data_IF_014299448900
#
_entry.id   IF_014299448900
#
_cell.length_a   1.000
_cell.length_b   1.000
_cell.length_c   1.000
_cell.angle_alpha   90.00
_cell.angle_beta   90.00
_cell.angle_gamma   90.00
#
_symmetry.space_group_name_H-M   'P 1'
#
loop_
_entity.id
_entity.type
_entity.pdbx_description
1 polymer ?
#
# COMPACT_ATOMS: atom_id res chain seq x y z
N UNK A 1 -12.26 -13.10 38.49
CA UNK A 1 -11.02 -13.57 37.40
C UNK A 1 -10.92 -12.61 36.79
N UNK A 2 -9.69 -11.86 37.16
CA UNK A 2 -9.48 -10.59 36.98
C UNK A 2 -8.77 -10.32 35.82
N UNK A 3 -9.67 -9.50 34.71
CA UNK A 3 -9.23 -9.54 33.56
C UNK A 3 -8.56 -8.42 33.87
N UNK A 4 -7.23 -7.88 34.44
CA UNK A 4 -6.39 -6.26 33.96
C UNK A 4 -5.61 -6.55 32.62
N UNK A 5 -5.64 -5.66 31.62
CA UNK A 5 -4.59 -5.37 30.49
C UNK A 5 -3.98 -4.51 31.06
N UNK A 6 -2.66 -4.67 30.67
CA UNK A 6 -1.75 -4.43 30.93
C UNK A 6 -1.12 -3.36 29.55
N UNK A 7 -0.64 -2.15 29.38
CA UNK A 7 -0.51 -1.82 28.38
C UNK A 7 0.51 -1.10 28.62
N UNK A 8 1.68 -1.24 27.74
CA UNK A 8 2.82 0.30 27.86
C UNK A 8 3.01 0.50 26.33
N UNK A 9 2.69 1.95 26.51
CA UNK A 9 3.37 2.65 25.92
C UNK A 9 4.82 3.15 25.64
N UNK A 10 4.97 3.33 24.49
CA UNK A 10 6.78 3.87 24.69
C UNK A 10 6.34 4.87 23.55
N UNK A 11 6.70 6.02 24.01
CA UNK A 11 6.64 7.32 23.81
C UNK A 11 7.92 7.98 23.77
N UNK A 12 8.83 7.60 22.72
CA UNK A 12 10.49 8.11 22.34
C UNK A 12 11.41 7.57 23.63
N UNK A 13 12.19 8.57 24.41
CA UNK A 13 12.78 8.55 25.31
C UNK A 13 12.41 8.88 26.47
N UNK A 14 11.19 8.78 26.63
CA UNK A 14 10.26 8.49 28.07
C UNK A 14 10.22 7.23 28.93
N UNK A 15 10.24 7.13 30.07
CA UNK A 15 10.14 6.18 30.59
C UNK A 15 8.96 5.20 30.05
N UNK A 16 9.20 4.24 30.49
CA UNK A 16 8.13 2.98 30.12
C UNK A 16 7.30 3.36 31.45
N UNK A 17 5.50 3.73 30.92
CA UNK A 17 5.08 3.80 32.11
C UNK A 17 4.00 2.52 32.08
N UNK A 18 3.81 1.46 32.72
CA UNK A 18 2.76 0.62 32.84
C UNK A 18 1.53 1.40 32.97
N UNK A 19 0.25 1.51 32.02
CA UNK A 19 -0.87 1.48 31.99
C UNK A 19 -1.91 0.18 32.36
N UNK A 20 -2.80 0.50 33.06
CA UNK A 20 -3.80 -0.91 32.99
C UNK A 20 -5.10 -0.25 32.95
N UNK A 21 -6.03 -1.28 31.99
CA UNK A 21 -7.55 -0.68 31.91
C UNK A 21 -8.12 -1.88 32.05
N UNK A 22 -9.26 -2.23 32.30
CA UNK A 22 -10.32 -3.33 32.26
C UNK A 22 -11.21 -3.99 30.76
N UNK A 23 -10.86 -2.81 29.90
CA UNK A 23 -10.86 -3.25 28.44
C UNK A 23 -9.98 -2.76 27.57
N UNK A 24 -9.36 -3.32 26.54
CA UNK A 24 -8.73 -2.61 25.56
C UNK A 24 -9.24 -3.11 24.03
N UNK A 25 -8.85 -1.97 23.79
CA UNK A 25 -10.28 -1.87 22.22
C UNK A 25 -8.99 -1.26 21.15
N UNK A 26 -8.24 -2.20 20.28
CA UNK A 26 -7.16 -2.30 19.33
C UNK A 26 -7.54 -1.82 18.01
N UNK A 27 -7.18 -0.59 17.64
CA UNK A 27 -7.69 -0.26 16.14
C UNK A 27 -6.40 0.01 15.38
N UNK A 28 -5.45 -0.92 15.30
CA UNK A 28 -4.19 -0.78 14.92
C UNK A 28 -4.40 -1.09 13.25
N UNK A 29 -5.47 -1.66 12.63
CA UNK A 29 -5.58 -2.75 11.33
C UNK A 29 -4.54 -3.30 11.17
N UNK A 30 -4.76 -4.12 9.97
CA UNK A 30 -3.56 -4.90 9.33
C UNK A 30 -3.04 -4.85 8.53
N UNK A 31 -3.32 -3.81 7.77
CA UNK A 31 -2.57 -2.80 6.42
C UNK A 31 -1.70 -2.16 6.48
N UNK A 32 -1.01 -2.10 7.48
CA UNK A 32 -0.48 -0.94 8.16
C UNK A 32 1.42 -1.23 7.77
N UNK A 33 2.07 -2.32 7.77
CA UNK A 33 3.11 -3.18 7.45
C UNK A 33 3.83 -3.52 5.69
N UNK A 34 4.22 -1.93 5.15
CA UNK A 34 4.40 -2.41 3.82
C UNK A 34 6.22 -3.45 3.64
N UNK A 35 5.62 -4.51 2.69
CA UNK A 35 6.33 -5.09 2.43
C UNK A 35 6.41 -5.00 0.84
N UNK A 36 7.74 -5.63 0.22
CA UNK A 36 8.23 -5.23 -1.06
C UNK A 36 8.02 -6.71 -1.65
N UNK A 37 7.76 -6.64 -2.49
CA UNK A 37 7.84 -8.13 -3.24
C UNK A 37 9.28 -8.77 -3.15
N UNK A 38 9.34 -9.67 -3.05
CA UNK A 38 10.84 -10.38 -3.58
C UNK A 38 11.12 -10.78 -4.81
N UNK A 39 12.01 -9.33 -5.34
CA UNK A 39 12.02 -9.27 -6.74
C UNK A 39 13.83 -9.49 -7.12
N UNK A 40 14.42 -10.30 -8.39
CA UNK A 40 15.41 -10.23 -8.13
C UNK A 40 16.21 -8.72 -8.74
N UNK A 41 17.69 -8.19 -7.84
CA UNK A 41 17.26 -6.76 -8.68
C UNK A 41 16.74 -5.75 -8.58
N UNK A 42 15.50 -5.71 -7.55
CA UNK A 42 14.89 -4.42 -7.51
C UNK A 42 15.57 -3.83 -6.20
N UNK A 43 16.66 -3.82 -5.89
CA UNK A 43 17.62 -3.08 -5.17
C UNK A 43 18.58 -2.43 -5.98
N UNK A 44 18.89 -2.95 -7.25
CA UNK A 44 19.67 -2.41 -8.40
C UNK A 44 19.22 -1.64 -9.33
N UNK A 45 17.28 -1.56 -8.73
CA UNK A 45 17.21 -0.88 -10.59
C UNK A 45 17.18 1.11 -9.97
N UNK A 46 17.38 1.41 -10.80
CA UNK A 46 17.99 2.85 -10.93
C UNK A 46 16.43 3.61 -11.43
N UNK A 47 15.40 3.56 -11.51
CA UNK A 47 14.91 4.05 -11.67
C UNK A 47 13.51 4.39 -10.30
N UNK A 48 12.26 4.99 -10.43
CA UNK A 48 11.45 5.57 -9.30
C UNK A 48 10.79 4.45 -8.73
N UNK A 49 10.80 3.92 -7.78
CA UNK A 49 9.91 2.85 -6.88
C UNK A 49 9.04 3.57 -6.55
N UNK A 50 7.52 3.26 -6.66
CA UNK A 50 6.50 3.61 -5.71
C UNK A 50 5.82 2.81 -5.22
N UNK A 51 5.02 3.13 -3.92
CA UNK A 51 4.49 2.09 -3.29
C UNK A 51 3.36 2.94 -3.09
N UNK A 52 2.05 2.63 -3.42
CA UNK A 52 0.60 2.89 -2.91
C UNK A 52 0.78 3.82 -1.64
N UNK A 53 1.17 3.15 -0.22
CA UNK A 53 0.91 3.32 1.10
C UNK A 53 1.87 4.91 1.05
N UNK A 54 2.71 5.05 -0.25
CA UNK A 54 3.98 6.14 0.09
C UNK A 54 3.97 6.86 -0.66
N UNK A 55 3.05 6.99 -1.41
CA UNK A 55 2.65 7.83 -3.43
C UNK A 55 3.61 8.79 -3.13
N UNK A 56 4.10 9.49 -4.05
CA UNK A 56 5.10 10.48 -3.87
C UNK A 56 4.36 12.13 -3.83
N UNK A 57 3.86 13.03 -3.51
CA UNK A 57 3.32 14.04 -4.06
C UNK A 57 4.03 14.91 -5.30
N UNK A 58 3.00 15.15 -6.31
CA UNK A 58 3.38 15.78 -7.77
C UNK A 58 4.85 15.16 -8.60
N UNK A 59 4.29 13.48 -8.17
CA UNK A 59 4.72 12.71 -9.30
C UNK A 59 4.32 12.84 -10.36
N UNK A 60 5.07 13.08 -11.55
CA UNK A 60 4.62 13.38 -13.22
C UNK A 60 5.22 12.21 -13.53
N UNK A 61 4.02 11.67 -14.22
CA UNK A 61 4.37 10.15 -15.44
C UNK A 61 3.93 10.47 -16.93
N UNK A 62 4.33 11.68 -17.37
CA UNK A 62 4.32 12.13 -18.42
C UNK A 62 5.60 11.05 -19.12
N UNK A 63 5.83 10.29 -20.55
CA UNK A 63 5.95 10.16 -21.46
C UNK A 63 6.92 8.75 -20.59
N UNK A 64 7.12 8.56 -19.56
CA UNK A 64 7.41 7.41 -18.46
C UNK A 64 7.23 6.11 -19.05
N UNK A 65 8.27 5.15 -18.69
CA UNK A 65 7.91 3.71 -18.87
C UNK A 65 7.36 3.50 -17.70
N UNK A 66 6.14 2.82 -17.25
CA UNK A 66 5.67 2.35 -16.01
C UNK A 66 5.54 1.24 -15.99
N UNK A 67 5.90 0.52 -15.19
CA UNK A 67 4.99 -1.28 -14.76
C UNK A 67 4.90 -0.89 -13.19
N UNK A 68 3.47 -1.37 -12.99
CA UNK A 68 2.56 -1.73 -12.40
C UNK A 68 2.17 -3.18 -11.62
N UNK A 69 2.59 -3.37 -10.57
CA UNK A 69 3.22 -4.62 -9.97
C UNK A 69 1.88 -5.13 -9.55
N UNK A 70 1.06 -6.28 -9.52
CA UNK A 70 -0.09 -6.78 -8.90
C UNK A 70 -1.73 -6.08 -8.94
N UNK A 71 -2.35 -7.10 -9.03
CA UNK A 71 -3.48 -7.14 -9.38
C UNK A 71 -4.96 -6.94 -8.01
N UNK A 72 -4.27 -6.69 -6.89
CA UNK A 72 -5.34 -6.85 -6.14
C UNK A 72 -6.21 -5.49 -5.84
N UNK A 73 -7.25 -5.28 -4.51
CA UNK A 73 -7.83 -4.07 -4.86
C UNK A 73 -7.25 -2.57 -5.11
N UNK A 74 -6.04 -2.13 -4.41
CA UNK A 74 -5.27 -0.95 -4.90
C UNK A 74 -4.81 -0.93 -6.53
N UNK A 75 -4.26 -2.14 -7.19
CA UNK A 75 -3.80 -1.95 -8.65
C UNK A 75 -5.37 -1.99 -9.48
N UNK A 76 -6.39 -2.58 -8.94
CA UNK A 76 -7.56 -2.41 -10.15
C UNK A 76 -8.25 -0.74 -9.87
N UNK A 77 -7.95 -0.26 -8.95
CA UNK A 77 -7.94 1.29 -8.55
C UNK A 77 -6.91 2.43 -9.14
N UNK A 78 -5.81 1.72 -9.13
CA UNK A 78 -4.45 2.73 -9.58
C UNK A 78 -4.32 2.71 -11.15
N UNK A 79 -4.10 1.23 -11.56
CA UNK A 79 -3.54 1.22 -12.45
C UNK A 79 -4.41 1.90 -14.28
N UNK A 80 -5.75 2.18 -13.67
CA UNK A 80 -7.13 2.80 -14.85
C UNK A 80 -6.73 4.25 -14.91
N UNK A 81 -6.19 4.80 -12.54
CA UNK A 81 -6.44 6.25 -13.22
C UNK A 81 -4.67 6.39 -13.33
N UNK A 82 -3.77 5.50 -13.34
CA UNK A 82 -2.49 6.11 -14.59
C UNK A 82 -2.30 5.92 -15.43
N UNK A 83 -3.06 4.98 -15.84
CA UNK A 83 -3.07 4.93 -17.68
C UNK A 83 -3.78 6.21 -18.06
N UNK A 84 -4.54 6.87 -17.67
CA UNK A 84 -5.05 8.41 -18.30
C UNK A 84 -4.13 9.50 -17.93
N UNK A 85 -2.65 9.47 -16.97
CA UNK A 85 -1.91 10.26 -16.68
C UNK A 85 -0.35 10.09 -17.67
N UNK A 86 -0.30 8.91 -18.77
CA UNK A 86 1.24 8.32 -19.07
C UNK A 86 1.25 9.46 -20.34
N UNK A 87 0.10 9.31 -20.74
CA UNK A 87 -0.44 9.63 -22.13
C UNK A 87 -0.95 8.87 -23.76
N UNK A 88 0.29 7.65 -22.83
CA UNK A 88 0.82 6.71 -24.11
C UNK A 88 0.17 5.34 -23.83
N UNK A 89 -0.65 4.22 -23.93
CA UNK A 89 -0.27 2.91 -23.56
C UNK A 89 0.99 2.47 -23.72
N UNK A 90 1.48 1.84 -24.67
CA UNK A 90 2.32 1.33 -25.15
C UNK A 90 3.74 1.50 -24.29
N UNK A 91 3.34 2.36 -23.50
CA UNK A 91 4.64 2.82 -22.67
C UNK A 91 4.40 2.04 -20.90
N UNK A 92 3.36 1.31 -21.03
CA UNK A 92 2.53 0.99 -19.89
C UNK A 92 2.35 -0.63 -19.44
N UNK A 93 3.09 -1.22 -18.60
CA UNK A 93 3.15 -2.48 -18.27
C UNK A 93 2.38 -3.07 -16.98
N UNK A 94 1.34 -4.02 -17.27
CA UNK A 94 0.82 -4.91 -15.67
C UNK A 94 1.25 -5.61 -15.67
N UNK A 95 1.90 -6.48 -14.58
CA UNK A 95 2.42 -7.46 -14.25
C UNK A 95 1.89 -8.26 -12.87
N UNK A 96 1.29 -9.20 -13.04
CA UNK A 96 -0.12 -9.77 -12.75
C UNK A 96 0.53 -11.52 -12.41
N UNK A 97 0.94 -11.52 -11.26
CA UNK A 97 1.25 -13.08 -10.70
C UNK A 97 0.00 -13.81 -10.80
N UNK A 98 -0.92 -13.74 -10.30
CA UNK A 98 -2.58 -14.21 -9.72
C UNK A 98 -3.42 -13.16 -10.37
N UNK A 99 -4.39 -14.07 -11.71
CA UNK A 99 -5.63 -13.53 -11.74
C UNK A 99 -6.69 -12.98 -10.90
N UNK A 100 -7.45 -11.86 -10.91
CA UNK A 100 -8.49 -11.66 -9.86
C UNK A 100 -9.86 -11.70 -10.68
N UNK A 101 -11.14 -11.93 -10.04
CA UNK A 101 -12.04 -11.65 -10.94
C UNK A 101 -12.20 -9.54 -10.44
N UNK A 102 -12.89 -9.13 -11.37
CA UNK A 102 -12.74 -7.90 -11.66
C UNK A 102 -14.68 -7.86 -11.84
N UNK A 103 -15.69 -7.23 -10.34
CA UNK A 103 -17.16 -6.89 -11.20
C UNK A 103 -16.88 -5.38 -11.41
N UNK A 104 -17.50 -5.25 -12.51
CA UNK A 104 -17.89 -3.74 -13.03
C UNK A 104 -19.00 -3.75 -12.03
N UNK A 105 -18.79 -1.88 -11.50
CA UNK A 105 -19.72 -1.56 -10.78
C UNK A 105 -20.75 -1.07 -12.18
N UNK A 106 -22.02 -1.75 -11.74
CA UNK A 106 -22.75 -1.38 -12.79
C UNK A 106 -24.42 -0.52 -11.71
N UNK A 107 -24.60 0.27 -12.17
CA UNK A 107 -25.95 1.06 -11.81
C UNK A 107 -25.86 2.70 -10.47
N UNK A 108 -24.58 3.45 -11.12
CA UNK A 108 -23.71 4.26 -9.96
C UNK A 108 -23.45 5.29 -11.20
N UNK A 109 -24.16 5.65 -11.67
CA UNK A 109 -24.03 7.36 -12.72
C UNK A 109 -24.80 7.10 -13.02
#
# INVERSE_FOLDING_TARGET
>A
MDNHHERSIREGNAQHQPDTCNVLISTTGRLYHPKWPDLKGLTLYKGVLVRRARYPEGLDLGGKRIVALGSGPSGVQIVPSVLNSVGHRDIFYHWIRSPICVVPIVGLI
#
